data_IF_558028120478
#
_entry.id   IF_558028120478
#
_cell.length_a   1.000
_cell.length_b   1.000
_cell.length_c   1.000
_cell.angle_alpha   90.00
_cell.angle_beta   90.00
_cell.angle_gamma   90.00
#
_symmetry.space_group_name_H-M   'P 1'
#
loop_
_entity.id
_entity.type
_entity.pdbx_description
1 polymer ?
#
# COMPACT_ATOMS: atom_id res chain seq x y z
N UNK A 1 -53.62 -36.72 5.73
CA UNK A 1 -53.65 -36.38 4.37
C UNK A 1 -53.50 -34.33 3.87
N UNK A 2 -54.12 -33.85 4.76
CA UNK A 2 -55.07 -32.33 5.10
C UNK A 2 -53.44 -31.67 5.05
N UNK A 3 -53.00 -31.56 6.01
CA UNK A 3 -51.74 -30.94 5.88
C UNK A 3 -50.57 -30.31 5.36
N UNK A 4 -50.26 -31.42 4.47
CA UNK A 4 -49.64 -31.32 2.84
C UNK A 4 -50.26 -30.68 1.61
N UNK A 5 -51.69 -30.77 1.77
CA UNK A 5 -53.06 -30.15 0.91
C UNK A 5 -52.54 -28.29 1.69
N UNK A 6 -53.05 -28.08 2.83
CA UNK A 6 -52.39 -27.02 3.21
C UNK A 6 -51.03 -26.21 2.85
N UNK A 7 -50.18 -26.71 3.16
CA UNK A 7 -48.96 -26.23 2.62
C UNK A 7 -48.35 -26.04 1.60
N UNK A 8 -49.47 -26.95 0.33
CA UNK A 8 -49.28 -26.61 -0.90
C UNK A 8 -50.17 -25.62 -1.03
N UNK A 9 -51.23 -25.28 -1.05
CA UNK A 9 -51.72 -24.37 -0.98
C UNK A 9 -51.42 -22.97 -0.38
N UNK A 10 -50.75 -22.99 0.66
CA UNK A 10 -49.99 -21.51 1.48
C UNK A 10 -48.73 -21.66 0.20
N UNK A 11 -47.80 -22.37 -0.29
CA UNK A 11 -46.84 -22.45 -1.13
C UNK A 11 -47.14 -21.24 -2.31
N UNK A 12 -48.69 -22.08 -3.05
CA UNK A 12 -48.79 -21.10 -4.07
C UNK A 12 -49.75 -19.91 -3.75
N UNK A 13 -50.10 -19.71 -2.56
CA UNK A 13 -50.44 -18.37 -2.06
C UNK A 13 -49.44 -17.37 -2.12
N UNK A 14 -48.14 -17.64 -1.98
CA UNK A 14 -46.96 -16.76 -1.35
C UNK A 14 -45.79 -17.06 -2.60
N UNK A 15 -46.11 -17.92 -3.59
CA UNK A 15 -45.20 -17.48 -4.60
C UNK A 15 -44.39 -16.49 -5.11
N UNK A 16 -45.30 -15.63 -5.46
CA UNK A 16 -44.89 -14.47 -5.91
C UNK A 16 -43.68 -13.46 -4.82
N UNK A 17 -43.90 -13.53 -3.52
CA UNK A 17 -43.27 -13.30 -2.37
C UNK A 17 -41.94 -14.41 -2.44
N UNK A 18 -41.99 -15.22 -2.73
CA UNK A 18 -40.89 -16.49 -2.91
C UNK A 18 -39.95 -16.13 -3.25
N UNK A 19 -40.26 -15.32 -4.53
CA UNK A 19 -39.50 -15.07 -6.15
C UNK A 19 -39.17 -13.88 -5.90
N UNK A 20 -39.93 -12.89 -5.31
CA UNK A 20 -39.60 -11.03 -5.44
C UNK A 20 -38.30 -10.93 -4.10
N UNK A 21 -38.63 -11.59 -2.85
CA UNK A 21 -38.02 -11.32 -1.95
C UNK A 21 -36.28 -11.73 -2.09
N UNK A 22 -36.03 -12.99 -2.63
CA UNK A 22 -34.90 -13.41 -2.75
C UNK A 22 -34.57 -12.56 -3.96
N UNK A 23 -34.89 -12.11 -5.32
CA UNK A 23 -34.24 -10.81 -6.23
C UNK A 23 -34.51 -9.71 -5.85
N UNK A 24 -34.86 -9.03 -5.06
CA UNK A 24 -34.76 -8.02 -3.84
C UNK A 24 -33.13 -7.70 -2.84
N UNK A 25 -33.12 -9.18 -2.67
CA UNK A 25 -32.14 -9.20 -2.01
C UNK A 25 -30.76 -9.30 -2.41
N UNK A 26 -30.72 -10.13 -3.40
CA UNK A 26 -29.97 -10.35 -4.96
C UNK A 26 -29.38 -8.77 -5.36
N UNK A 27 -30.29 -7.67 -6.01
CA UNK A 27 -29.90 -6.53 -6.37
C UNK A 27 -29.20 -5.81 -5.46
N UNK A 28 -29.87 -5.75 -3.96
CA UNK A 28 -29.51 -5.21 -2.96
C UNK A 28 -27.94 -5.68 -2.54
N UNK A 29 -27.90 -6.80 -2.53
CA UNK A 29 -25.96 -7.56 -2.66
C UNK A 29 -25.02 -7.21 -3.60
N UNK A 30 -26.06 -7.08 -5.08
CA UNK A 30 -24.93 -6.74 -6.07
C UNK A 30 -24.34 -4.82 -5.77
N UNK A 31 -25.94 -4.34 -5.40
CA UNK A 31 -25.04 -2.92 -5.41
C UNK A 31 -24.22 -2.60 -4.54
N UNK A 32 -24.69 -3.30 -3.18
CA UNK A 32 -23.16 -3.11 -2.37
C UNK A 32 -22.14 -4.07 -2.41
N UNK A 33 -21.71 -4.91 -3.36
CA UNK A 33 -20.54 -5.23 -3.31
C UNK A 33 -20.19 -4.99 -4.50
N UNK A 34 -20.48 -3.71 -5.30
CA UNK A 34 -20.24 -3.00 -6.62
C UNK A 34 -19.13 -2.44 -6.16
N UNK A 35 -19.15 -1.36 -5.22
CA UNK A 35 -18.01 -0.60 -4.83
C UNK A 35 -17.24 -0.86 -3.79
N UNK A 36 -17.20 -2.11 -3.49
CA UNK A 36 -16.16 -2.51 -2.57
C UNK A 36 -14.81 -2.22 -3.39
N UNK A 37 -13.93 -1.40 -2.49
CA UNK A 37 -12.49 -1.05 -3.28
C UNK A 37 -11.81 -2.39 -2.75
N UNK A 38 -10.75 -2.98 -3.48
CA UNK A 38 -9.92 -4.03 -3.17
C UNK A 38 -8.51 -3.58 -2.56
N UNK A 39 -8.21 -4.34 -1.37
CA UNK A 39 -6.96 -4.15 -0.99
C UNK A 39 -6.21 -4.79 -1.35
N UNK A 40 -5.18 -4.45 -1.73
CA UNK A 40 -4.19 -6.05 -2.00
C UNK A 40 -2.39 -5.42 -1.09
N UNK A 41 -2.20 -6.81 -0.13
CA UNK A 41 -1.29 -7.08 0.18
C UNK A 41 -0.22 -7.33 -0.37
N UNK A 42 0.72 -6.95 0.20
CA UNK A 42 2.24 -7.98 -0.08
C UNK A 42 3.20 -7.55 1.27
N UNK A 43 3.98 -8.87 1.04
CA UNK A 43 4.96 -8.74 2.63
C UNK A 43 5.90 -8.84 1.96
N UNK A 44 7.42 -8.73 2.52
CA UNK A 44 8.97 -8.91 2.39
C UNK A 44 9.50 -9.17 3.17
N UNK A 45 9.93 -9.85 3.76
CA UNK A 45 10.75 -10.89 4.76
C UNK A 45 12.62 -10.41 4.60
N UNK A 46 13.39 -9.38 5.57
CA UNK A 46 14.43 -9.13 5.95
C UNK A 46 15.12 -9.96 6.76
N UNK A 47 16.33 -10.70 6.22
CA UNK A 47 16.86 -11.30 6.89
C UNK A 47 17.93 -10.35 7.39
N UNK A 48 18.44 -9.87 9.07
CA UNK A 48 18.97 -8.87 9.61
C UNK A 48 20.73 -9.50 9.80
N UNK A 49 20.82 -11.26 10.07
CA UNK A 49 21.87 -11.20 10.89
C UNK A 49 22.02 -10.97 12.18
N UNK A 50 21.96 -10.16 12.68
CA UNK A 50 22.28 -9.46 14.07
C UNK A 50 21.98 -10.12 15.12
N UNK A 51 21.28 -11.42 15.40
CA UNK A 51 21.14 -11.89 16.43
C UNK A 51 21.94 -13.15 16.53
N UNK A 52 21.92 -13.50 15.38
CA UNK A 52 22.85 -15.23 14.69
C UNK A 52 24.35 -14.92 14.43
N UNK A 53 24.57 -13.18 14.83
CA UNK A 53 26.03 -13.02 14.73
C UNK A 53 26.93 -13.59 15.52
N UNK A 54 27.87 -14.37 14.91
CA UNK A 54 28.88 -15.46 15.35
C UNK A 54 29.58 -14.06 16.28
N UNK A 55 29.59 -14.10 17.64
CA UNK A 55 30.64 -13.56 18.37
C UNK A 55 32.02 -14.45 18.47
N UNK A 56 32.64 -14.45 17.59
CA UNK A 56 34.38 -15.13 17.65
C UNK A 56 35.17 -14.21 18.43
N UNK A 57 34.43 -13.13 19.27
CA UNK A 57 35.49 -12.95 20.25
C UNK A 57 34.40 -13.49 21.86
N UNK A 58 34.68 -14.67 22.41
CA UNK A 58 34.58 -14.41 23.62
C UNK A 58 34.60 -13.86 24.94
N UNK A 59 33.62 -12.83 24.55
CA UNK A 59 32.83 -11.95 26.02
C UNK A 59 31.78 -12.66 26.51
N UNK A 60 31.81 -13.00 28.02
CA UNK A 60 30.84 -13.42 28.70
C UNK A 60 29.48 -12.63 28.41
N UNK A 61 28.65 -12.68 28.55
CA UNK A 61 27.28 -11.94 29.23
C UNK A 61 27.32 -10.99 28.25
N UNK A 62 25.70 -10.60 27.31
CA UNK A 62 24.77 -9.07 26.83
C UNK A 62 24.62 -9.09 25.71
N UNK A 63 24.91 -10.31 24.94
CA UNK A 63 25.14 -10.34 23.80
C UNK A 63 23.37 -10.24 22.98
N UNK A 64 22.59 -10.91 23.78
CA UNK A 64 21.07 -10.86 23.42
C UNK A 64 20.27 -9.32 23.58
N UNK A 65 20.74 -8.64 24.47
CA UNK A 65 19.63 -7.95 25.13
C UNK A 65 20.30 -6.30 23.94
N UNK A 66 21.63 -6.23 23.29
CA UNK A 66 22.19 -5.75 22.60
C UNK A 66 21.43 -5.69 20.88
N UNK A 67 21.07 -6.99 20.43
CA UNK A 67 20.88 -7.51 19.18
C UNK A 67 19.76 -6.91 19.09
N UNK A 68 18.97 -7.25 20.08
CA UNK A 68 17.33 -6.98 20.35
C UNK A 68 16.85 -5.19 20.09
N UNK A 69 18.30 -4.91 20.55
CA UNK A 69 18.19 -3.13 20.55
C UNK A 69 18.43 -2.50 19.19
N UNK A 70 19.30 -2.76 18.64
CA UNK A 70 19.95 -3.10 17.06
C UNK A 70 18.23 -3.43 15.81
N UNK A 71 18.01 -4.34 16.46
CA UNK A 71 16.56 -4.98 15.80
C UNK A 71 15.39 -3.50 16.14
N UNK A 72 15.22 -3.35 17.19
CA UNK A 72 14.55 -2.35 17.23
C UNK A 72 14.99 -1.08 16.63
N UNK A 73 15.87 -0.82 17.18
CA UNK A 73 16.21 1.39 15.97
C UNK A 73 16.51 0.13 14.55
N UNK A 74 16.78 -0.73 13.97
CA UNK A 74 16.57 -0.59 12.54
C UNK A 74 14.80 -0.73 11.81
N UNK A 75 14.07 -1.20 12.75
CA UNK A 75 12.68 -1.34 12.59
C UNK A 75 11.88 0.37 12.96
N UNK A 76 12.71 0.90 13.62
CA UNK A 76 12.32 2.15 13.72
C UNK A 76 12.90 3.33 13.01
N UNK A 77 13.99 2.56 12.49
CA UNK A 77 14.86 3.63 10.96
C UNK A 77 13.85 3.73 10.17
N UNK A 78 13.51 2.29 9.60
CA UNK A 78 12.42 2.05 8.52
C UNK A 78 11.27 2.95 8.70
N UNK A 79 10.76 3.02 9.57
CA UNK A 79 9.25 3.48 10.34
C UNK A 79 9.42 5.63 9.78
N UNK A 80 10.63 6.16 10.07
CA UNK A 80 11.35 7.09 10.20
C UNK A 80 10.58 8.23 8.77
N UNK A 81 10.36 9.27 9.77
CA UNK A 81 9.28 10.32 8.92
C UNK A 81 10.50 10.20 7.59
N UNK A 82 12.03 10.57 7.56
CA UNK A 82 12.86 11.11 6.77
C UNK A 82 13.38 9.76 5.67
N UNK A 83 13.03 8.34 6.30
CA UNK A 83 12.71 7.68 5.41
C UNK A 83 11.69 7.15 4.52
N UNK A 84 10.69 7.51 5.16
CA UNK A 84 9.49 7.30 4.64
C UNK A 84 8.89 8.18 3.49
N UNK A 85 9.63 10.10 3.77
CA UNK A 85 9.47 10.80 3.06
C UNK A 85 10.59 10.17 1.41
N UNK A 86 11.80 9.45 1.52
CA UNK A 86 12.57 9.42 0.48
C UNK A 86 11.73 8.25 -0.26
N UNK A 87 11.11 7.18 0.24
CA UNK A 87 10.17 6.18 -0.24
C UNK A 87 8.87 6.50 -0.89
N UNK A 88 7.98 7.84 -0.94
CA UNK A 88 7.09 8.48 -1.12
C UNK A 88 7.90 9.27 -2.30
N UNK A 89 8.59 10.28 -2.76
CA UNK A 89 9.66 10.58 -3.88
C UNK A 89 9.85 9.98 -4.52
N UNK A 90 10.84 8.28 -4.04
CA UNK A 90 11.32 7.57 -5.46
C UNK A 90 9.70 6.82 -5.88
N UNK A 91 8.72 5.89 -5.37
CA UNK A 91 7.81 5.79 -5.30
C UNK A 91 6.58 6.91 -6.45
N UNK A 92 6.40 8.00 -6.18
CA UNK A 92 6.09 9.06 -7.07
C UNK A 92 6.95 8.89 -8.23
N UNK A 93 8.26 9.09 -8.68
CA UNK A 93 8.58 9.30 -9.33
C UNK A 93 9.00 8.37 -10.67
N UNK A 94 9.10 6.92 -9.93
CA UNK A 94 8.27 5.54 -10.87
C UNK A 94 7.35 5.52 -11.12
N UNK A 95 6.55 5.91 -10.40
CA UNK A 95 4.87 5.98 -10.99
C UNK A 95 4.71 7.17 -12.60
N UNK A 96 5.56 8.15 -12.30
CA UNK A 96 5.50 9.48 -13.70
C UNK A 96 6.39 9.05 -14.54
N UNK A 97 7.36 7.98 -14.07
CA UNK A 97 8.40 7.46 -15.22
C UNK A 97 8.13 6.60 -16.38
N UNK A 98 7.02 5.76 -15.58
CA UNK A 98 6.69 4.58 -16.02
C UNK A 98 5.65 4.13 -16.23
N UNK A 99 4.55 5.09 -15.39
CA UNK A 99 2.65 4.97 -15.49
C UNK A 99 2.45 5.29 -17.10
N UNK A 100 1.18 4.86 -17.73
CA UNK A 100 0.75 4.76 -18.48
C UNK A 100 -0.57 4.95 -18.53
N UNK A 101 -1.07 5.81 -19.00
CA UNK A 101 -2.64 5.75 -19.25
C UNK A 101 -3.81 5.11 -19.97
N UNK A 102 -3.27 4.34 -20.61
CA UNK A 102 -3.87 3.56 -21.58
C UNK A 102 -3.75 1.92 -20.74
N UNK A 103 -2.93 1.42 -20.29
CA UNK A 103 -2.58 0.07 -19.59
C UNK A 103 -1.87 0.42 -18.24
N UNK A 104 -2.55 -0.95 -17.22
CA UNK A 104 -1.97 -1.18 -16.53
C UNK A 104 -0.47 -1.86 -15.99
N UNK A 105 0.13 -1.20 -15.13
CA UNK A 105 1.35 -1.82 -15.07
C UNK A 105 1.79 -1.99 -13.88
N UNK A 106 3.35 -2.68 -13.40
CA UNK A 106 3.61 -2.60 -12.18
C UNK A 106 4.24 -1.59 -11.25
N UNK A 107 3.64 -0.30 -11.59
CA UNK A 107 4.05 0.87 -11.17
C UNK A 107 2.33 1.69 -10.22
N UNK A 108 1.69 1.59 -11.19
CA UNK A 108 0.54 2.09 -11.36
C UNK A 108 -0.67 1.78 -12.64
N UNK A 109 -1.60 1.84 -11.81
CA UNK A 109 -3.14 1.45 -12.44
C UNK A 109 -3.11 2.37 -13.63
N UNK A 110 -3.73 1.83 -14.79
CA UNK A 110 -4.08 2.74 -16.00
C UNK A 110 -4.92 4.20 -15.41
N UNK A 111 -5.67 3.61 -14.05
CA UNK A 111 -7.12 4.79 -13.94
C UNK A 111 -6.45 5.74 -12.95
N UNK A 112 -5.69 5.20 -12.09
CA UNK A 112 -4.45 6.45 -11.14
C UNK A 112 -3.80 6.89 -11.14
N UNK A 113 -3.26 6.23 -12.69
CA UNK A 113 -1.92 7.27 -13.60
C UNK A 113 -2.57 8.38 -14.26
N UNK A 114 -3.80 8.11 -14.89
CA UNK A 114 -4.31 9.41 -15.11
C UNK A 114 -5.12 10.31 -14.41
N UNK A 115 -5.79 9.89 -13.54
CA UNK A 115 -5.76 10.92 -12.29
C UNK A 115 -4.83 11.50 -11.68
N UNK A 116 -3.74 10.96 -11.20
CA UNK A 116 -2.23 11.54 -10.98
C UNK A 116 -1.92 12.64 -12.10
N UNK A 117 -1.45 11.94 -13.58
CA UNK A 117 -1.20 12.98 -14.46
C UNK A 117 -1.58 13.93 -14.61
N UNK A 118 -3.41 13.94 -14.50
CA UNK A 118 -3.53 15.00 -14.70
C UNK A 118 -3.83 16.21 -13.21
N UNK A 119 -3.83 15.97 -12.26
CA UNK A 119 -3.56 16.82 -11.20
C UNK A 119 -1.72 17.14 -11.29
N UNK A 120 -0.98 16.58 -11.41
CA UNK A 120 0.29 16.85 -11.44
C UNK A 120 0.87 18.70 -12.17
N UNK A 121 1.13 19.37 -11.74
CA UNK A 121 1.39 20.82 -12.61
C UNK A 121 2.88 20.42 -13.51
N UNK A 122 2.84 21.06 -15.05
CA UNK A 122 3.67 21.11 -15.73
C UNK A 122 5.19 21.36 -15.60
N UNK A 123 5.33 22.15 -14.16
CA UNK A 123 6.92 22.53 -14.17
C UNK A 123 6.98 21.26 -13.16
N UNK A 124 6.54 20.57 -12.50
CA UNK A 124 6.86 19.37 -12.10
C UNK A 124 7.06 17.97 -12.74
N UNK A 125 6.29 18.28 -13.86
CA UNK A 125 6.56 17.23 -15.01
C UNK A 125 7.87 17.10 -15.47
N UNK A 126 8.03 18.45 -15.99
CA UNK A 126 9.55 18.92 -16.41
C UNK A 126 10.47 18.27 -15.58
N UNK A 127 10.75 18.32 -14.56
CA UNK A 127 11.71 17.81 -13.60
C UNK A 127 11.82 16.14 -13.68
N UNK A 128 10.97 15.38 -14.38
CA UNK A 128 10.89 13.65 -14.79
C UNK A 128 12.03 13.34 -15.42
N UNK A 129 13.04 13.07 -15.01
CA UNK A 129 14.13 12.56 -16.51
C UNK A 129 13.76 10.77 -16.61
N UNK A 130 12.84 10.67 -17.41
CA UNK A 130 13.09 8.96 -18.33
C UNK A 130 13.95 8.59 -18.36
N UNK A 131 15.20 8.58 -18.50
CA UNK A 131 16.43 7.99 -18.31
C UNK A 131 17.48 7.88 -16.59
N UNK A 132 16.73 8.35 -15.99
CA UNK A 132 17.45 8.34 -14.66
C UNK A 132 16.19 8.69 -13.80
N UNK A 133 16.31 7.44 -12.43
CA UNK A 133 15.36 7.65 -11.24
C UNK A 133 16.12 8.51 -10.06
N UNK A 134 16.91 7.87 -10.35
CA UNK A 134 17.54 9.02 -9.11
C UNK A 134 18.32 10.49 -9.65
N UNK A 135 18.19 10.86 -11.15
CA UNK A 135 17.80 12.31 -11.33
C UNK A 135 16.46 12.65 -11.03
N UNK A 136 15.60 11.86 -11.05
CA UNK A 136 14.46 12.09 -11.12
C UNK A 136 14.17 12.64 -9.57
N UNK A 137 14.40 12.14 -8.84
CA UNK A 137 14.53 11.88 -7.39
C UNK A 137 14.72 13.34 -6.87
N UNK A 138 16.11 13.19 -7.42
CA UNK A 138 17.12 14.47 -6.99
C UNK A 138 16.52 16.43 -7.31
N UNK A 139 15.97 15.99 -8.47
CA UNK A 139 15.22 17.35 -8.92
C UNK A 139 13.66 17.41 -8.31
N UNK A 140 12.93 16.21 -8.02
CA UNK A 140 11.68 16.55 -6.97
C UNK A 140 12.43 17.13 -5.71
N UNK A 141 13.00 16.28 -4.98
CA UNK A 141 13.51 17.26 -3.31
C UNK A 141 14.51 18.10 -3.57
N UNK A 142 15.51 18.48 -4.79
CA UNK A 142 15.63 20.01 -4.92
C UNK A 142 14.55 21.33 -5.19
N UNK A 143 13.43 20.36 -5.90
CA UNK A 143 11.77 21.54 -6.09
C UNK A 143 11.25 21.16 -4.74
N UNK A 144 11.21 20.53 -3.98
CA UNK A 144 10.47 20.46 -2.69
C UNK A 144 10.53 21.89 -1.85
N UNK A 145 9.68 22.66 -1.65
CA UNK A 145 9.79 23.76 -0.64
C UNK A 145 8.59 23.50 0.60
N UNK A 146 8.97 23.53 2.08
CA UNK A 146 7.62 23.91 3.08
C UNK A 146 6.80 25.11 2.75
N UNK A 147 5.69 24.75 1.80
CA UNK A 147 4.98 26.04 1.07
C UNK A 147 3.52 25.32 0.99
N UNK A 148 2.69 25.56 1.20
CA UNK A 148 1.77 25.03 0.88
C UNK A 148 1.06 24.98 -0.91
N UNK A 149 1.89 26.03 -1.53
CA UNK A 149 1.71 26.21 -2.61
C UNK A 149 2.41 24.85 -3.38
N UNK A 150 3.60 24.75 -2.79
CA UNK A 150 4.69 23.33 -3.97
C UNK A 150 3.42 21.95 -3.34
N UNK A 151 3.34 21.70 -5.24
CA UNK A 151 2.86 20.72 -4.97
C UNK A 151 3.63 19.34 -4.49
N UNK A 152 4.64 19.35 -4.84
CA UNK A 152 5.61 18.23 -4.43
C UNK A 152 5.78 18.27 -2.63
N UNK A 153 5.67 18.86 -2.10
CA UNK A 153 5.28 19.21 -0.57
C UNK A 153 3.80 19.22 0.34
N UNK A 154 3.10 19.40 -0.95
CA UNK A 154 1.81 18.98 -0.43
C UNK A 154 1.47 17.31 -0.74
N UNK A 155 1.91 16.93 -2.08
CA UNK A 155 1.85 15.65 -1.84
C UNK A 155 2.66 14.82 -1.37
N UNK A 156 3.83 14.90 -0.93
CA UNK A 156 4.12 14.09 0.58
C UNK A 156 4.21 13.79 1.51
N UNK A 157 2.96 15.20 1.84
CA UNK A 157 2.36 15.42 3.07
C UNK A 157 0.42 14.84 3.35
N UNK A 158 0.12 14.79 2.00
CA UNK A 158 -1.44 14.72 2.04
C UNK A 158 -1.81 13.93 0.95
N UNK A 159 -1.03 13.68 -0.17
CA UNK A 159 -1.56 12.76 -0.99
C UNK A 159 -1.76 11.25 -0.38
N UNK A 160 -3.21 10.26 -0.77
CA UNK A 160 -3.05 9.05 -0.40
C UNK A 160 -2.40 8.20 -1.17
N UNK A 161 -1.56 8.45 -2.18
CA UNK A 161 -0.99 7.24 -2.03
C UNK A 161 0.65 7.61 -1.47
N UNK A 162 1.21 8.61 -1.68
CA UNK A 162 2.47 9.50 -1.67
C UNK A 162 2.64 9.84 -0.24
N UNK A 163 1.71 10.47 0.52
CA UNK A 163 1.61 10.82 1.62
C UNK A 163 2.57 10.38 2.85
N UNK A 164 3.53 10.64 3.51
CA UNK A 164 4.06 9.91 4.20
C UNK A 164 3.00 9.67 5.37
N UNK A 165 1.96 9.64 6.20
CA UNK A 165 0.78 9.65 6.85
C UNK A 165 0.20 8.06 6.13
N UNK A 166 0.00 8.25 4.88
CA UNK A 166 -0.74 7.70 4.61
C UNK A 166 -0.09 6.15 4.18
N UNK A 167 1.48 6.67 3.94
CA UNK A 167 2.06 5.63 3.24
C UNK A 167 2.36 4.48 5.02
N UNK A 168 2.69 5.30 6.22
CA UNK A 168 3.05 4.75 7.76
C UNK A 168 1.67 4.29 8.48
N UNK A 169 0.51 4.57 7.35
CA UNK A 169 -0.78 3.98 8.00
C UNK A 169 -0.86 2.31 7.64
N UNK A 170 -0.10 2.41 5.87
CA UNK A 170 -0.23 1.22 5.44
C UNK A 170 0.78 0.32 5.39
N UNK A 171 1.65 0.81 5.99
CA UNK A 171 3.35 -0.08 6.52
C UNK A 171 3.13 -1.01 7.62
N UNK A 172 3.48 -2.46 7.87
CA UNK A 172 3.27 -2.83 8.80
C UNK A 172 4.69 -3.78 9.04
N UNK A 173 5.53 -2.80 9.73
CA UNK A 173 6.79 -3.69 10.13
C UNK A 173 7.14 -4.75 11.27
N UNK A 174 6.79 -5.89 11.05
CA UNK A 174 7.21 -6.37 12.15
C UNK A 174 8.54 -7.51 12.79
N UNK A 175 8.77 -8.08 13.71
CA UNK A 175 10.16 -8.17 13.93
C UNK A 175 9.15 -10.25 14.03
N UNK A 176 9.61 -11.18 13.52
CA UNK A 176 8.89 -12.40 13.72
C UNK A 176 9.89 -13.50 15.06
N UNK A 177 8.97 -13.66 15.93
CA UNK A 177 9.72 -14.43 16.87
C UNK A 177 10.98 -13.98 17.68
N UNK A 178 11.00 -13.08 18.11
CA UNK A 178 12.56 -12.26 18.11
C UNK A 178 13.64 -13.34 17.34
N UNK A 179 13.17 -13.30 16.28
CA UNK A 179 14.55 -13.68 15.10
C UNK A 179 14.72 -12.40 14.81
N UNK A 180 16.10 -12.92 13.94
CA UNK A 180 16.69 -12.13 12.73
C UNK A 180 15.81 -11.65 11.41
N UNK A 181 14.20 -11.94 11.63
CA UNK A 181 13.77 -11.67 10.50
C UNK A 181 12.65 -10.84 11.04
N UNK A 182 12.56 -9.97 10.30
CA UNK A 182 11.93 -8.52 9.77
C UNK A 182 10.71 -8.69 8.95
N UNK A 183 9.65 -8.81 9.17
CA UNK A 183 8.62 -8.74 7.97
C UNK A 183 7.85 -7.48 7.66
N UNK A 184 8.38 -6.98 6.59
CA UNK A 184 7.58 -5.73 5.80
C UNK A 184 6.19 -5.98 5.14
N UNK A 185 5.40 -5.24 5.73
CA UNK A 185 3.92 -5.69 5.26
C UNK A 185 3.62 -4.32 4.30
N UNK A 186 2.57 -4.20 3.30
CA UNK A 186 2.29 -2.90 2.65
C UNK A 186 1.15 -3.45 2.19
N UNK A 187 -0.19 -2.55 2.89
CA UNK A 187 -1.39 -2.50 2.12
C UNK A 187 -1.88 -1.67 1.24
N UNK A 188 -2.52 -1.48 -0.18
CA UNK A 188 -2.63 -0.56 -0.83
C UNK A 188 -3.99 -1.31 -1.63
N UNK A 189 -5.04 -0.37 -2.15
CA UNK A 189 -6.20 -0.27 -3.09
C UNK A 189 -5.39 -0.08 -4.86
N UNK A 190 -4.23 -0.05 -5.08
CA UNK A 190 -3.71 -0.02 -6.19
C UNK A 190 -2.41 -1.36 -6.15
N UNK A 191 -2.66 -2.08 -7.63
CA UNK A 191 -1.92 -3.64 -7.49
C UNK A 191 -0.68 -3.22 -8.14
N UNK A 192 -0.47 -1.99 -8.79
CA UNK A 192 0.66 -1.30 -9.45
C UNK A 192 1.41 -0.68 -8.41
N UNK A 193 0.81 0.52 -7.59
CA UNK A 193 1.81 0.89 -6.20
C UNK A 193 2.04 -0.27 -5.51
N UNK A 194 1.79 -1.33 -5.09
CA UNK A 194 1.87 -2.49 -4.09
C UNK A 194 3.17 -2.94 -4.78
N UNK A 195 3.31 -3.62 -5.86
CA UNK A 195 4.32 -4.15 -6.79
C UNK A 195 5.60 -2.79 -6.91
N UNK A 196 5.36 -1.98 -6.80
CA UNK A 196 6.34 -0.68 -6.76
C UNK A 196 6.98 -0.66 -5.67
N UNK A 197 6.41 -0.62 -4.71
CA UNK A 197 6.66 -0.38 -3.13
C UNK A 197 7.47 -1.53 -3.06
N UNK A 198 7.15 -2.89 -3.09
CA UNK A 198 8.25 -3.64 -3.18
C UNK A 198 9.84 -3.59 -3.69
N UNK A 199 9.54 -2.71 -4.49
CA UNK A 199 11.02 -2.75 -5.38
C UNK A 199 11.58 -1.34 -4.53
N UNK A 200 11.14 -0.57 -3.84
CA UNK A 200 12.01 0.49 -3.02
C UNK A 200 12.33 -0.18 -1.65
N UNK A 201 11.82 -0.54 -1.22
CA UNK A 201 12.38 -1.27 0.32
C UNK A 201 13.88 -2.47 -0.17
#
# INVERSE_FOLDING_TARGET
>A
MDLFRYIVRFLFKIRWYLIILPMIALIIAWFSTRDLERIFDTNTTIYTGMITGYNLEGGTGTAGGQSQTNITNLMLLITTDATIHEVSLRLFARCMMYGNPNKDNNYISAEHFRMLSNSVPVEVKALINHNSENATYANLKAYERPSADNFVFGLTNYHQYFGINSIIGRLKVVQLNKSDIIDIGYSCNDPGIISNTRIVT
#
